data_IF_991102198115
#
_entry.id   IF_991102198115
#
_cell.length_a   1.000
_cell.length_b   1.000
_cell.length_c   1.000
_cell.angle_alpha   90.00
_cell.angle_beta   90.00
_cell.angle_gamma   90.00
#
_symmetry.space_group_name_H-M   'P 1'
#
loop_
_entity.id
_entity.type
_entity.pdbx_description
1 polymer ?
#
# COMPACT_ATOMS: atom_id res chain seq x y z
N UNK A 1 -20.38 28.20 -9.09
CA UNK A 1 -19.86 26.71 -9.79
C UNK A 1 -18.45 27.18 -9.55
N UNK A 2 -18.07 26.54 -7.80
CA UNK A 2 -16.74 26.49 -7.70
C UNK A 2 -16.43 25.22 -8.27
N UNK A 3 -15.84 25.37 -9.31
CA UNK A 3 -15.21 23.47 -9.81
C UNK A 3 -13.73 23.60 -9.06
N UNK A 4 -13.71 22.11 -8.51
CA UNK A 4 -12.62 22.01 -7.88
C UNK A 4 -11.38 22.01 -9.17
N UNK A 5 -10.40 22.22 -8.54
CA UNK A 5 -9.09 22.29 -9.23
C UNK A 5 -8.14 21.79 -8.40
N UNK A 6 -7.51 20.05 -9.26
CA UNK A 6 -7.15 19.35 -8.19
C UNK A 6 -6.01 18.38 -9.40
N UNK A 7 -4.83 18.35 -9.30
CA UNK A 7 -4.08 17.75 -10.19
C UNK A 7 -2.90 16.75 -9.00
N UNK A 8 -2.60 15.53 -9.64
CA UNK A 8 -1.09 15.40 -9.29
C UNK A 8 0.09 16.13 -10.23
N UNK A 9 0.91 15.80 -9.12
CA UNK A 9 2.42 16.86 -9.60
C UNK A 9 3.65 15.61 -9.72
N UNK A 10 3.10 14.73 -8.58
CA UNK A 10 4.50 13.66 -8.70
C UNK A 10 3.72 12.51 -8.13
N UNK A 11 4.04 11.15 -8.62
CA UNK A 11 4.98 11.24 -9.78
C UNK A 11 4.10 12.13 -11.42
N UNK A 12 5.32 12.46 -11.61
CA UNK A 12 4.66 13.43 -13.51
C UNK A 12 3.85 12.71 -14.12
N UNK A 13 2.91 13.46 -14.28
CA UNK A 13 1.47 13.09 -15.04
C UNK A 13 2.21 12.62 -16.79
N UNK A 14 1.14 11.93 -17.32
CA UNK A 14 1.70 11.38 -18.56
C UNK A 14 1.25 12.86 -19.84
N UNK A 15 1.10 13.64 -19.18
CA UNK A 15 1.03 15.11 -19.63
C UNK A 15 1.71 16.18 -19.34
N UNK A 16 3.06 15.49 -18.79
CA UNK A 16 4.49 16.14 -18.28
C UNK A 16 4.16 17.33 -17.36
N UNK A 17 2.99 17.35 -16.27
CA UNK A 17 2.57 18.31 -15.74
C UNK A 17 2.56 19.74 -16.11
N UNK A 18 2.68 19.86 -17.75
CA UNK A 18 2.33 20.60 -18.37
C UNK A 18 0.80 21.54 -18.51
N UNK A 19 0.27 22.91 -19.12
CA UNK A 19 -1.07 23.15 -18.79
C UNK A 19 -2.18 22.88 -18.30
N UNK A 20 -2.76 23.13 -18.18
CA UNK A 20 -3.92 23.23 -17.30
C UNK A 20 -4.94 21.75 -17.29
N UNK A 21 -4.63 21.03 -16.10
CA UNK A 21 -5.75 20.16 -16.17
C UNK A 21 -5.87 19.75 -14.69
N UNK A 22 -6.68 20.48 -14.05
CA UNK A 22 -6.81 21.07 -12.70
C UNK A 22 -8.86 20.77 -12.62
N UNK A 23 -9.54 21.12 -13.34
CA UNK A 23 -10.62 21.11 -13.79
C UNK A 23 -11.13 19.19 -13.61
N UNK A 24 -12.24 18.97 -13.27
CA UNK A 24 -12.71 17.58 -13.38
C UNK A 24 -12.89 16.72 -14.40
N UNK A 25 -13.14 15.61 -14.63
CA UNK A 25 -13.81 15.10 -15.77
C UNK A 25 -15.23 14.86 -15.95
N UNK A 26 -15.56 14.71 -17.26
CA UNK A 26 -17.02 14.95 -17.46
C UNK A 26 -17.56 14.39 -16.79
N UNK A 27 -17.45 12.89 -16.64
CA UNK A 27 -18.34 11.86 -15.94
C UNK A 27 -17.79 10.19 -16.30
N UNK A 28 -18.14 9.29 -15.43
CA UNK A 28 -17.62 8.13 -15.42
C UNK A 28 -17.08 7.26 -16.35
N UNK A 29 -18.14 7.63 -17.68
CA UNK A 29 -18.75 6.72 -19.20
C UNK A 29 -17.54 7.72 -20.33
N UNK A 30 -16.65 8.60 -20.21
CA UNK A 30 -15.70 9.15 -20.66
C UNK A 30 -14.27 8.86 -20.36
N UNK A 31 -13.69 8.40 -21.92
CA UNK A 31 -11.98 7.73 -21.82
C UNK A 31 -11.69 8.58 -20.82
N UNK A 32 -11.88 10.37 -20.54
CA UNK A 32 -11.13 11.15 -19.97
C UNK A 32 -10.69 10.23 -18.16
N UNK A 33 -11.89 9.51 -17.84
CA UNK A 33 -11.89 9.19 -16.13
C UNK A 33 -10.67 7.93 -15.95
N UNK A 34 -10.42 7.38 -16.99
CA UNK A 34 -9.66 6.30 -16.95
C UNK A 34 -7.97 7.28 -16.76
N UNK A 35 -7.52 8.05 -17.46
CA UNK A 35 -5.99 9.03 -17.41
C UNK A 35 -6.00 9.99 -17.61
N UNK A 36 -7.21 10.36 -17.72
CA UNK A 36 -7.21 12.20 -18.05
C UNK A 36 -7.05 12.74 -19.69
N UNK A 37 -5.53 12.27 -20.25
CA UNK A 37 -4.85 12.23 -21.20
C UNK A 37 -4.87 10.58 -21.52
N UNK A 38 -3.95 10.66 -22.97
CA UNK A 38 -3.91 9.58 -23.70
C UNK A 38 -2.14 10.52 -24.11
N UNK A 39 -1.60 11.08 -23.62
CA UNK A 39 -0.26 11.52 -24.05
C UNK A 39 0.47 10.42 -22.86
N UNK A 40 2.06 10.62 -23.47
CA UNK A 40 3.40 9.86 -22.67
C UNK A 40 4.52 11.10 -22.52
N UNK A 41 4.53 11.01 -21.24
CA UNK A 41 5.53 12.02 -20.57
C UNK A 41 6.18 11.00 -20.18
N UNK A 42 7.80 11.61 -19.55
CA UNK A 42 8.92 10.76 -18.96
C UNK A 42 8.37 10.35 -17.93
N UNK A 43 8.95 8.78 -17.94
CA UNK A 43 8.82 8.01 -16.92
C UNK A 43 9.63 8.17 -15.52
N UNK A 44 8.86 8.34 -14.33
CA UNK A 44 9.55 7.88 -13.26
C UNK A 44 10.12 6.67 -12.49
N UNK A 45 11.40 6.96 -12.26
CA UNK A 45 11.60 5.28 -11.61
C UNK A 45 11.33 4.82 -10.50
N UNK A 46 10.48 4.01 -10.09
CA UNK A 46 10.43 3.84 -8.86
C UNK A 46 10.92 1.90 -8.75
N UNK A 47 10.84 1.22 -7.30
CA UNK A 47 11.50 -0.16 -7.21
C UNK A 47 10.03 -0.41 -6.09
N UNK A 48 9.96 -1.87 -6.77
CA UNK A 48 8.96 -2.88 -5.94
C UNK A 48 9.38 -2.93 -4.47
N UNK A 49 8.56 -2.93 -3.45
CA UNK A 49 8.57 -3.48 -2.26
C UNK A 49 9.45 -1.61 -1.43
N UNK A 50 9.49 -0.99 -2.06
CA UNK A 50 10.01 0.28 -1.76
C UNK A 50 9.15 1.73 -1.75
N UNK A 51 9.17 2.53 -1.30
CA UNK A 51 8.03 3.85 -1.01
C UNK A 51 8.25 4.62 -2.05
N UNK A 52 6.98 5.20 -2.76
CA UNK A 52 6.77 5.83 -3.69
C UNK A 52 6.06 7.14 -3.26
N UNK A 53 6.51 8.67 -3.38
CA UNK A 53 6.16 9.72 -2.94
C UNK A 53 5.72 10.06 -3.95
N UNK A 54 3.71 10.40 -3.80
CA UNK A 54 3.29 11.39 -4.27
C UNK A 54 3.09 12.47 -3.86
N UNK A 55 2.64 13.30 -4.45
CA UNK A 55 2.04 15.05 -4.54
C UNK A 55 1.14 15.09 -5.34
N UNK A 56 0.16 16.19 -4.75
CA UNK A 56 -0.87 16.89 -5.37
C UNK A 56 -1.26 18.44 -4.98
N UNK A 57 -1.66 18.95 -6.07
CA UNK A 57 -2.07 20.23 -5.76
C UNK A 57 -3.49 20.49 -5.89
N UNK A 58 -4.36 20.86 -5.04
CA UNK A 58 -5.63 21.42 -5.00
C UNK A 58 -5.73 23.11 -5.33
N UNK A 59 -6.01 23.63 -6.73
CA UNK A 59 -6.18 24.88 -6.18
C UNK A 59 -7.74 24.93 -4.84
N UNK A 60 -8.28 24.45 -5.07
CA UNK A 60 -9.82 24.06 -4.43
C UNK A 60 -9.48 23.02 -3.73
N UNK A 61 -9.26 22.99 -2.10
CA UNK A 61 -8.77 21.62 -1.55
C UNK A 61 -10.03 21.08 -0.85
N UNK A 62 -11.00 20.43 -2.28
CA UNK A 62 -12.28 19.80 -1.69
C UNK A 62 -12.37 18.70 -0.77
N UNK A 63 -13.60 18.42 -0.17
CA UNK A 63 -13.44 17.06 1.02
C UNK A 63 -13.25 15.65 -0.36
N UNK A 64 -12.95 14.58 0.15
CA UNK A 64 -12.54 13.73 -1.06
C UNK A 64 -11.53 12.90 -0.54
N UNK A 65 -11.30 11.62 -0.85
CA UNK A 65 -10.03 10.73 -0.39
C UNK A 65 -9.50 10.51 -2.01
N UNK A 66 -8.14 9.99 -2.31
CA UNK A 66 -7.56 9.32 -3.12
C UNK A 66 -7.19 7.64 -3.37
N UNK A 67 -7.17 7.30 -4.13
CA UNK A 67 -6.46 5.71 -4.82
C UNK A 67 -5.67 6.14 -5.58
N UNK A 68 -4.90 4.79 -5.24
CA UNK A 68 -3.47 4.78 -6.63
C UNK A 68 -3.86 3.29 -6.88
N UNK A 69 -3.77 3.27 -8.12
CA UNK A 69 -3.97 1.80 -8.90
C UNK A 69 -2.67 1.59 -9.95
N UNK A 70 -2.29 0.33 -10.03
CA UNK A 70 -1.42 0.25 -11.28
C UNK A 70 -2.26 -0.86 -12.10
N UNK A 71 -1.78 -0.88 -13.24
CA UNK A 71 -1.65 -1.23 -14.72
C UNK A 71 -0.43 -1.65 -15.96
N UNK A 72 0.12 -2.81 -15.79
CA UNK A 72 0.95 -3.10 -16.61
C UNK A 72 0.37 -3.31 -18.44
N UNK A 73 -0.74 -2.79 -18.58
CA UNK A 73 -1.15 -2.83 -20.25
C UNK A 73 -0.59 -1.69 -20.97
N UNK A 74 -0.36 -2.12 -22.25
CA UNK A 74 0.61 -1.45 -23.22
C UNK A 74 -0.05 -0.88 -23.99
N UNK A 75 -1.85 -1.08 -24.19
CA UNK A 75 -2.39 -1.17 -25.35
C UNK A 75 -2.93 0.40 -25.13
N UNK A 76 -4.15 0.69 -25.65
CA UNK A 76 -4.86 1.96 -25.48
C UNK A 76 -5.26 2.47 -24.60
N UNK A 77 -5.47 3.74 -23.81
CA UNK A 77 -5.88 4.12 -22.26
C UNK A 77 -7.18 3.74 -22.42
N UNK A 78 -8.05 3.97 -23.15
CA UNK A 78 -9.58 3.73 -22.84
C UNK A 78 -9.52 2.07 -22.62
N UNK A 79 -8.66 1.02 -22.94
CA UNK A 79 -8.80 -0.67 -22.57
C UNK A 79 -8.07 -0.85 -21.21
N UNK A 80 -7.16 0.13 -21.21
CA UNK A 80 -6.36 0.06 -19.88
C UNK A 80 -7.18 -0.81 -18.20
N UNK A 81 -6.91 -1.89 -18.42
CA UNK A 81 -7.42 -2.27 -16.97
C UNK A 81 -6.08 -2.22 -15.32
N UNK A 82 -7.16 -1.88 -14.69
CA UNK A 82 -5.88 -1.25 -13.05
C UNK A 82 -6.21 -2.52 -12.05
N UNK A 83 -5.73 -2.36 -11.56
CA UNK A 83 -5.83 -3.08 -9.86
C UNK A 83 -5.06 -1.86 -8.77
N UNK A 84 -6.13 -1.98 -7.27
CA UNK A 84 -5.66 -0.83 -6.39
C UNK A 84 -4.44 -1.34 -5.64
N UNK A 85 -3.59 -0.63 -5.21
CA UNK A 85 -2.48 -0.58 -4.32
C UNK A 85 -2.68 0.29 -3.48
N UNK A 86 -2.76 0.98 -3.21
CA UNK A 86 -3.29 2.06 -1.98
C UNK A 86 -5.04 3.02 -1.74
N UNK A 87 -5.20 3.44 -0.43
CA UNK A 87 -5.97 4.49 0.08
C UNK A 87 -5.26 5.73 0.13
N UNK A 88 -5.71 6.61 0.16
CA UNK A 88 -5.19 8.13 0.76
C UNK A 88 -6.54 8.64 1.15
N UNK A 89 -7.27 8.31 2.28
CA UNK A 89 -8.40 9.41 2.97
C UNK A 89 -7.46 10.57 3.46
N UNK A 90 -8.76 11.52 3.07
CA UNK A 90 -8.61 13.08 3.59
C UNK A 90 -7.75 13.68 2.46
N UNK A 91 -7.66 13.31 1.30
CA UNK A 91 -6.32 13.86 0.38
C UNK A 91 -6.27 15.52 0.71
N UNK A 92 -7.38 15.98 1.20
CA UNK A 92 -7.23 17.61 0.78
C UNK A 92 -5.89 18.16 2.26
N UNK A 93 -6.24 17.45 3.08
CA UNK A 93 -5.11 17.65 4.14
C UNK A 93 -3.73 17.32 4.32
N UNK A 94 -3.55 16.83 3.03
CA UNK A 94 -2.52 16.25 2.52
C UNK A 94 -1.77 17.10 1.35
N UNK A 95 -2.82 18.44 1.26
CA UNK A 95 -2.34 18.81 -0.72
C UNK A 95 -0.75 19.57 -0.37
N UNK A 96 -0.22 19.78 -1.51
CA UNK A 96 1.17 20.41 -1.78
C UNK A 96 1.88 19.22 -0.64
N UNK A 97 1.24 18.09 -0.39
CA UNK A 97 2.88 17.76 0.65
C UNK A 97 3.04 16.26 -0.13
N UNK A 98 4.61 15.53 0.76
CA UNK A 98 4.88 14.34 -0.15
C UNK A 98 4.01 13.34 0.83
N UNK A 99 3.39 12.67 0.15
CA UNK A 99 2.80 11.51 0.73
C UNK A 99 3.07 10.05 0.01
N UNK A 100 3.82 9.15 0.84
CA UNK A 100 4.00 7.83 0.64
C UNK A 100 3.41 6.38 1.07
N UNK A 101 3.67 6.18 -0.38
CA UNK A 101 2.73 4.89 -0.10
C UNK A 101 4.01 3.51 -0.93
N UNK A 102 3.90 2.80 0.17
CA UNK A 102 4.83 1.11 -0.15
C UNK A 102 4.41 0.63 -1.66
N UNK A 103 5.14 0.91 -2.30
CA UNK A 103 4.89 -0.20 -3.67
C UNK A 103 4.82 -1.56 -2.87
N UNK A 104 3.61 -2.53 -3.86
CA UNK A 104 4.32 -3.94 -3.35
C UNK A 104 5.24 -4.95 -3.76
N UNK A 105 5.96 -5.63 -3.29
CA UNK A 105 7.24 -5.98 -3.37
C UNK A 105 7.15 -7.53 -4.56
N UNK A 106 5.87 -8.03 -4.70
CA UNK A 106 5.79 -8.74 -6.02
C UNK A 106 5.06 -7.91 -7.17
N UNK A 107 5.74 -6.86 -7.38
CA UNK A 107 5.26 -5.91 -8.40
C UNK A 107 6.13 -6.40 -9.96
N UNK A 108 5.91 -6.49 -10.96
CA UNK A 108 7.21 -6.84 -11.93
C UNK A 108 7.44 -5.62 -12.79
N UNK A 109 8.75 -6.32 -12.91
CA UNK A 109 9.64 -4.96 -13.22
C UNK A 109 9.33 -4.67 -14.73
N UNK A 110 9.38 -3.71 -15.07
CA UNK A 110 9.19 -3.27 -16.44
C UNK A 110 8.39 -1.54 -16.25
N UNK A 111 7.92 -1.33 -17.80
CA UNK A 111 6.91 0.06 -17.73
C UNK A 111 5.25 -0.39 -17.01
N UNK A 112 5.18 0.46 -16.57
CA UNK A 112 3.88 0.44 -15.55
C UNK A 112 3.19 1.51 -16.07
N UNK A 113 1.87 1.88 -15.46
CA UNK A 113 0.57 2.93 -15.76
C UNK A 113 0.46 2.92 -14.16
N UNK A 114 0.74 4.48 -13.45
CA UNK A 114 -0.06 4.28 -12.16
C UNK A 114 -0.82 5.64 -12.82
N UNK A 115 -2.09 5.43 -11.78
CA UNK A 115 -3.42 6.18 -12.26
C UNK A 115 -3.58 6.52 -10.58
N UNK A 116 -4.07 7.76 -10.00
CA UNK A 116 -4.33 8.45 -9.17
C UNK A 116 -5.54 9.26 -9.27
N UNK A 117 -6.57 9.14 -8.44
CA UNK A 117 -7.68 9.64 -8.62
C UNK A 117 -8.39 10.54 -7.33
N UNK A 118 -9.07 11.41 -7.22
CA UNK A 118 -9.78 11.86 -6.35
C UNK A 118 -11.58 11.78 -6.70
N UNK A 119 -12.36 11.70 -5.93
CA UNK A 119 -13.53 11.41 -6.27
C UNK A 119 -14.03 12.75 -5.09
N UNK A 120 -14.09 14.00 -5.72
CA UNK A 120 -14.20 15.66 -4.64
C UNK A 120 -15.70 15.40 -4.45
N UNK A 121 -16.32 15.39 -3.31
CA UNK A 121 -17.72 15.05 -2.14
C UNK A 121 -18.26 16.25 -2.02
N UNK A 122 -17.59 17.60 -1.97
CA UNK A 122 -18.10 18.64 -1.25
C UNK A 122 -19.34 19.06 -2.87
N UNK A 123 -20.18 18.92 -3.42
CA UNK A 123 -21.22 18.36 -4.05
C UNK A 123 -22.18 17.79 -3.77
N UNK A 124 -21.70 17.15 -2.84
CA UNK A 124 -22.51 15.67 -1.87
C UNK A 124 -24.24 16.10 -2.48
N UNK A 125 -24.92 15.27 -2.90
CA UNK A 125 -24.56 14.00 -2.98
C UNK A 125 -24.08 13.48 -4.47
N UNK A 126 -23.94 14.73 -5.39
CA UNK A 126 -22.87 14.73 -6.70
C UNK A 126 -21.36 14.32 -6.60
N UNK A 127 -20.73 13.93 -7.27
CA UNK A 127 -19.32 13.59 -7.13
C UNK A 127 -18.74 13.96 -8.49
N UNK A 128 -17.49 14.90 -8.12
CA UNK A 128 -16.49 15.51 -8.84
C UNK A 128 -15.45 14.39 -9.08
N UNK A 129 -15.12 14.23 -10.40
CA UNK A 129 -14.01 12.70 -10.07
C UNK A 129 -13.21 13.70 -11.28
N UNK A 130 -11.96 13.23 -10.32
CA UNK A 130 -10.27 13.55 -10.90
C UNK A 130 -9.78 12.58 -11.14
N UNK A 131 -8.95 12.92 -12.07
CA UNK A 131 -7.95 11.33 -12.57
C UNK A 131 -6.84 11.77 -13.33
N UNK A 132 -5.49 11.05 -13.13
CA UNK A 132 -4.69 11.16 -13.75
C UNK A 132 -3.79 10.35 -14.05
N UNK A 133 -2.63 9.99 -14.97
CA UNK A 133 -1.89 9.02 -14.79
C UNK A 133 -0.50 9.35 -15.28
N UNK A 134 0.54 8.56 -14.36
CA UNK A 134 1.83 8.41 -14.64
C UNK A 134 2.20 7.18 -15.21
N UNK A 135 3.55 7.70 -15.86
CA UNK A 135 4.13 5.97 -16.08
C UNK A 135 5.18 6.03 -15.29
N UNK A 136 5.69 4.67 -15.12
CA UNK A 136 6.64 4.11 -13.74
C UNK A 136 7.33 3.37 -14.85
N UNK A 137 9.15 3.63 -14.36
CA UNK A 137 10.26 2.48 -14.61
C UNK A 137 9.91 2.02 -13.46
N UNK A 138 9.36 0.56 -13.25
CA UNK A 138 9.08 -0.18 -12.15
C UNK A 138 10.88 -1.25 -11.88
N UNK A 139 11.50 -1.12 -11.37
CA UNK A 139 12.85 -2.57 -10.88
C UNK A 139 12.40 -3.31 -9.77
N UNK A 140 12.45 -4.57 -9.85
CA UNK A 140 12.42 -5.53 -8.80
C UNK A 140 12.69 -6.76 -9.66
N UNK A 141 12.17 -8.45 -9.05
CA UNK A 141 12.54 -9.00 -9.44
C UNK A 141 11.62 -10.28 -9.95
N UNK A 142 10.31 -9.81 -9.60
CA UNK A 142 8.91 -10.11 -10.46
C UNK A 142 9.01 -10.09 -11.91
N UNK A 143 8.33 -10.95 -12.78
CA UNK A 143 8.34 -11.03 -13.98
C UNK A 143 6.95 -10.91 -14.72
N UNK A 144 6.19 -11.37 -13.65
CA UNK A 144 4.63 -11.54 -13.85
C UNK A 144 3.48 -10.96 -12.50
N UNK A 145 2.61 -10.91 -12.29
CA UNK A 145 1.52 -10.58 -11.67
C UNK A 145 1.08 -11.55 -11.14
N UNK A 146 0.97 -11.56 -9.44
CA UNK A 146 0.36 -12.88 -8.62
C UNK A 146 -0.86 -13.12 -9.81
N UNK A 147 -1.42 -14.37 -9.17
CA UNK A 147 -2.94 -14.58 -10.46
C UNK A 147 -3.93 -14.76 -10.00
N UNK A 148 -4.00 -14.12 -8.37
CA UNK A 148 -5.19 -13.59 -7.60
C UNK A 148 -5.37 -11.70 -7.39
N UNK A 149 -4.28 -10.98 -8.14
CA UNK A 149 -4.28 -9.84 -8.43
C UNK A 149 -5.79 -9.50 -9.61
N UNK A 150 -6.71 -8.95 -9.46
CA UNK A 150 -7.64 -9.21 -10.16
C UNK A 150 -7.59 -7.60 -11.14
N UNK A 151 -7.80 -7.82 -12.34
CA UNK A 151 -7.37 -6.28 -13.28
C UNK A 151 -8.71 -6.14 -13.23
N UNK A 152 -9.53 -4.84 -13.40
CA UNK A 152 -10.68 -4.42 -13.76
C UNK A 152 -10.99 -2.88 -14.59
N UNK A 153 -11.50 -3.11 -15.54
CA UNK A 153 -11.86 -1.25 -15.69
C UNK A 153 -12.33 -0.80 -14.63
N UNK A 154 -11.70 0.47 -14.61
CA UNK A 154 -12.16 1.41 -13.48
C UNK A 154 -13.03 2.42 -13.23
N UNK A 155 -13.82 2.35 -14.27
CA UNK A 155 -15.60 2.99 -14.53
C UNK A 155 -16.35 1.61 -13.91
N UNK A 156 -15.96 0.56 -13.63
CA UNK A 156 -17.02 -0.69 -13.12
C UNK A 156 -17.07 -0.30 -11.75
N UNK A 157 -16.15 0.23 -10.62
CA UNK A 157 -15.91 0.10 -9.55
C UNK A 157 -15.91 1.33 -8.80
N UNK A 158 -16.35 2.16 -9.37
CA UNK A 158 -17.01 3.39 -8.45
C UNK A 158 -18.58 3.81 -9.12
N UNK A 159 -19.23 4.01 -8.12
CA UNK A 159 -20.58 4.74 -8.37
C UNK A 159 -20.49 5.76 -8.92
N UNK A 160 -21.73 6.09 -9.45
CA UNK A 160 -21.86 7.90 -10.32
C UNK A 160 -22.07 8.55 -8.99
N UNK A 161 -22.92 8.78 -8.27
CA UNK A 161 -22.73 9.45 -6.77
C UNK A 161 -23.35 8.57 -6.22
N UNK A 162 -22.76 9.76 -4.68
CA UNK A 162 -23.20 9.21 -3.28
C UNK A 162 -24.59 8.23 -3.24
N UNK A 163 -25.23 8.47 -3.95
CA UNK A 163 -26.76 8.01 -4.41
C UNK A 163 -27.25 6.94 -4.36
N UNK A 164 -25.98 6.07 -5.58
CA UNK A 164 -26.04 4.86 -6.09
C UNK A 164 -25.48 4.12 -5.77
N UNK A 165 -25.51 2.74 -5.85
CA UNK A 165 -25.13 1.66 -5.25
C UNK A 165 -24.23 2.05 -4.36
N UNK A 166 -23.16 1.28 -3.99
CA UNK A 166 -22.80 1.41 -2.51
C UNK A 166 -22.31 3.23 -2.00
N UNK A 167 -22.11 3.36 -3.10
CA UNK A 167 -22.38 5.55 -2.93
C UNK A 167 -20.75 5.97 -2.18
N UNK A 168 -20.89 7.00 -1.57
CA UNK A 168 -19.97 7.26 -1.04
C UNK A 168 -20.23 8.15 0.45
N UNK A 169 -19.76 8.57 0.99
CA UNK A 169 -20.36 9.26 2.71
C UNK A 169 -20.80 10.62 2.36
N UNK A 170 -21.51 11.16 3.33
CA UNK A 170 -21.77 11.97 3.36
C UNK A 170 -20.78 12.90 4.21
N UNK A 171 -20.34 13.82 3.36
CA UNK A 171 -18.67 14.56 4.20
C UNK A 171 -19.30 15.59 5.02
N UNK A 172 -20.61 15.82 4.67
CA UNK A 172 -21.06 17.14 6.04
C UNK A 172 -22.17 16.33 7.03
N UNK A 173 -22.46 15.56 7.18
CA UNK A 173 -22.63 14.73 8.56
C UNK A 173 -22.36 13.68 8.99
N UNK A 174 -21.62 14.24 10.10
CA UNK A 174 -20.70 13.26 10.92
C UNK A 174 -21.25 12.18 11.79
N UNK A 175 -22.63 12.61 12.05
CA UNK A 175 -23.44 11.16 12.61
C UNK A 175 -23.28 10.01 11.51
N UNK A 176 -23.14 10.12 10.52
CA UNK A 176 -22.83 9.09 9.20
C UNK A 176 -21.97 8.05 9.10
N UNK A 177 -21.89 7.50 8.66
CA UNK A 177 -20.48 6.08 9.01
C UNK A 177 -19.51 6.98 7.98
N UNK A 178 -18.26 7.38 7.72
CA UNK A 178 -17.78 8.11 6.97
C UNK A 178 -16.22 7.28 6.69
N UNK A 179 -17.02 6.36 5.69
CA UNK A 179 -16.64 5.40 4.80
C UNK A 179 -16.00 5.66 3.49
N UNK A 180 -14.15 4.46 2.78
CA UNK A 180 -13.74 5.57 1.86
C UNK A 180 -15.06 4.28 0.76
N UNK A 181 -15.02 4.89 -0.34
CA UNK A 181 -15.73 4.00 -1.77
C UNK A 181 -14.43 3.72 -2.52
N UNK A 182 -14.34 2.50 -3.33
CA UNK A 182 -13.65 1.53 -4.15
C UNK A 182 -13.38 0.25 -4.02
N UNK A 183 -12.68 -0.57 -4.80
CA UNK A 183 -12.38 -1.19 -4.29
C UNK A 183 -11.75 -1.76 -3.87
N UNK A 184 -11.53 -2.87 -3.06
CA UNK A 184 -10.11 -3.57 -2.66
C UNK A 184 -9.06 -3.43 -3.11
N UNK A 185 -7.28 -3.12 -2.02
CA UNK A 185 -6.50 -3.12 -2.92
C UNK A 185 -6.35 -4.70 -3.30
N UNK A 186 -5.04 -5.16 -3.98
CA UNK A 186 -4.89 -6.05 -4.65
C UNK A 186 -4.64 -7.34 -3.94
N UNK A 187 -4.98 -8.01 -3.86
CA UNK A 187 -4.49 -9.47 -2.94
C UNK A 187 -2.57 -9.51 -2.24
N UNK A 188 -2.44 -9.00 -1.28
CA UNK A 188 -1.16 -8.83 -0.81
C UNK A 188 -0.65 -7.86 -0.87
N UNK A 189 -1.08 -6.82 -0.71
CA UNK A 189 -0.69 -5.21 -0.54
C UNK A 189 -1.47 -5.41 0.92
N UNK A 190 0.16 -4.66 1.92
CA UNK A 190 0.12 -4.81 2.92
C UNK A 190 0.54 -3.33 3.36
N UNK A 191 -0.15 -2.45 4.37
CA UNK A 191 -0.29 -1.30 4.42
C UNK A 191 -1.37 -0.15 3.38
N UNK A 192 -0.57 1.08 3.42
CA UNK A 192 -1.71 1.81 2.08
C UNK A 192 -3.30 2.27 2.06
N UNK A 193 -3.43 2.00 3.98
CA UNK A 193 -4.95 2.02 4.14
C UNK A 193 -5.51 1.09 3.40
N UNK A 194 -5.00 0.20 2.77
CA UNK A 194 -5.85 -1.06 2.10
C UNK A 194 -6.99 -1.46 3.16
N UNK A 195 -7.06 -1.80 4.20
CA UNK A 195 -8.25 -2.15 5.27
C UNK A 195 -9.99 -0.60 4.46
N UNK A 196 -9.43 0.39 4.80
CA UNK A 196 -10.59 1.35 4.28
C UNK A 196 -11.41 0.84 3.45
N UNK A 197 -10.71 -0.32 2.50
CA UNK A 197 -11.89 -0.42 0.95
C UNK A 197 -11.69 -2.07 0.87
N UNK A 198 -10.89 -2.77 2.10
CA UNK A 198 -11.03 -4.33 2.06
C UNK A 198 -12.95 -4.81 1.82
N UNK A 199 -12.86 -5.68 1.74
CA UNK A 199 -13.86 -6.83 1.05
C UNK A 199 -14.66 -6.51 2.57
N UNK A 200 -16.21 -6.86 2.34
CA UNK A 200 -17.18 -6.81 3.34
C UNK A 200 -16.93 -4.61 4.37
N UNK A 201 -16.24 -4.18 3.64
CA UNK A 201 -16.31 -2.46 4.43
C UNK A 201 -17.58 -1.94 3.43
N UNK A 202 -18.51 -1.17 4.31
CA UNK A 202 -19.68 -0.47 3.50
C UNK A 202 -19.00 0.11 2.16
N UNK A 203 -17.91 0.94 2.20
CA UNK A 203 -17.71 1.36 0.58
C UNK A 203 -17.13 0.35 -0.18
N UNK A 204 -16.86 -0.72 -0.13
CA UNK A 204 -16.59 -1.74 -0.85
C UNK A 204 -17.12 -1.86 -2.33
N UNK A 205 -16.39 -1.67 -3.42
CA UNK A 205 -17.37 -1.64 -4.73
C UNK A 205 -17.04 -2.90 -5.62
N UNK A 206 -16.37 -4.03 -5.05
CA UNK A 206 -16.30 -5.17 -5.82
C UNK A 206 -16.08 -6.11 -4.37
N UNK A 207 -17.69 -6.83 -4.30
CA UNK A 207 -17.43 -7.93 -3.56
C UNK A 207 -16.84 -9.14 -4.04
N UNK A 208 -16.40 -9.56 -2.66
CA UNK A 208 -15.25 -11.31 -3.22
C UNK A 208 -16.38 -12.10 -3.87
N UNK A 209 -16.80 -12.03 -4.91
CA UNK A 209 -17.45 -13.13 -6.07
C UNK A 209 -18.77 -12.21 -6.83
N UNK A 210 -18.73 -11.74 -7.74
CA UNK A 210 -19.48 -11.25 -8.81
C UNK A 210 -19.33 -10.90 -9.68
N UNK A 211 -18.93 -11.38 -11.40
CA UNK A 211 -18.75 -10.71 -12.35
C UNK A 211 -20.09 -10.80 -12.65
N UNK A 212 -20.07 -9.21 -13.29
CA UNK A 212 -21.26 -8.95 -13.71
C UNK A 212 -21.83 -7.50 -13.37
N UNK A 213 -21.14 -6.08 -14.45
CA UNK A 213 -21.64 -5.87 -15.68
C UNK A 213 -23.11 -5.29 -15.84
N UNK A 214 -23.07 -4.17 -15.76
CA UNK A 214 -24.21 -3.69 -16.01
C UNK A 214 -24.90 -3.80 -17.56
N UNK A 215 -26.79 -3.66 -16.93
CA UNK A 215 -27.39 -3.78 -17.94
C UNK A 215 -28.54 -4.39 -18.06
N UNK A 216 -30.01 -3.72 -17.54
CA UNK A 216 -31.49 -3.34 -17.82
C UNK A 216 -31.61 -4.24 -17.30
N UNK A 217 -33.17 -4.06 -17.16
CA UNK A 217 -34.80 -4.27 -16.21
C UNK A 217 -35.33 -5.10 -17.43
N UNK A 218 -35.35 -5.72 -17.29
CA UNK A 218 -36.99 -6.93 -17.79
C UNK A 218 -37.22 -8.10 -16.88
N UNK A 219 -38.87 -7.86 -17.00
CA UNK A 219 -39.69 -8.34 -15.74
C UNK A 219 -39.16 -10.22 -15.61
N UNK A 220 -40.21 -10.48 -14.63
CA UNK A 220 -40.16 -11.70 -13.82
C UNK A 220 -40.26 -13.10 -14.07
N UNK A 221 -39.89 -14.33 -13.57
CA UNK A 221 -40.98 -15.37 -13.10
C UNK A 221 -40.15 -16.09 -12.13
N UNK A 222 -40.92 -16.65 -11.24
CA UNK A 222 -40.56 -17.68 -10.06
C UNK A 222 -40.43 -19.17 -10.09
N UNK A 223 -39.32 -19.85 -9.90
CA UNK A 223 -39.40 -21.50 -10.56
C UNK A 223 -38.36 -22.00 -9.60
N UNK A 224 -38.35 -21.98 -8.03
CA UNK A 224 -37.20 -23.20 -7.84
C UNK A 224 -36.80 -24.60 -8.72
N UNK A 225 -35.79 -24.84 -8.57
CA UNK A 225 -35.15 -26.33 -8.77
C UNK A 225 -33.90 -26.54 -8.63
N UNK A 226 -33.12 -27.27 -7.31
CA UNK A 226 -31.74 -27.64 -6.74
C UNK A 226 -31.23 -28.77 -7.55
N UNK A 227 -30.01 -28.28 -8.00
CA UNK A 227 -28.79 -29.42 -8.60
C UNK A 227 -27.42 -28.47 -8.35
N UNK A 228 -26.84 -29.69 -7.14
CA UNK A 228 -25.43 -29.64 -6.97
C UNK A 228 -24.59 -30.01 -7.63
N UNK A 229 -23.35 -29.56 -7.64
CA UNK A 229 -22.22 -29.55 -8.10
C UNK A 229 -20.83 -28.50 -7.66
N UNK A 230 -19.49 -29.05 -7.46
CA UNK A 230 -18.83 -29.24 -5.99
C UNK A 230 -17.73 -28.14 -6.47
N UNK A 231 -17.11 -28.06 -5.36
CA UNK A 231 -15.53 -27.52 -5.20
C UNK A 231 -15.00 -26.13 -5.04
N UNK A 232 -15.48 -25.79 -3.56
CA UNK A 232 -14.93 -24.42 -2.81
C UNK A 232 -13.78 -24.58 -2.59
N UNK A 233 -12.97 -24.41 -3.12
CA UNK A 233 -11.61 -24.42 -2.50
C UNK A 233 -11.21 -22.94 -1.99
N UNK A 234 -10.53 -23.23 -0.93
CA UNK A 234 -10.36 -22.01 0.32
C UNK A 234 -9.52 -20.31 -0.08
N UNK A 235 -9.95 -19.56 0.08
CA UNK A 235 -9.59 -18.23 0.56
C UNK A 235 -8.56 -18.15 1.56
N UNK A 236 -7.51 -17.39 1.55
CA UNK A 236 -6.62 -17.35 3.00
C UNK A 236 -7.11 -16.93 4.45
N UNK A 237 -6.83 -18.33 4.81
CA UNK A 237 -6.95 -19.37 5.71
C UNK A 237 -7.20 -18.62 7.17
N UNK A 238 -6.85 -17.60 7.74
CA UNK A 238 -7.11 -16.79 9.02
C UNK A 238 -7.85 -16.02 9.15
N UNK A 239 -8.61 -15.96 10.45
CA UNK A 239 -9.13 -14.92 10.85
C UNK A 239 -8.37 -13.69 11.64
N UNK A 240 -8.92 -12.78 11.06
CA UNK A 240 -8.30 -11.14 12.07
C UNK A 240 -9.54 -10.66 12.58
N UNK A 241 -8.99 -10.65 14.19
CA UNK A 241 -9.90 -9.84 14.98
C UNK A 241 -9.12 -8.31 15.15
N UNK A 242 -10.34 -7.30 15.17
CA UNK A 242 -10.07 -6.02 15.57
C UNK A 242 -10.30 -5.66 16.75
N UNK A 243 -9.15 -5.30 17.86
CA UNK A 243 -9.68 -4.89 19.06
C UNK A 243 -10.77 -3.83 19.63
N UNK A 244 -11.32 -4.29 20.57
CA UNK A 244 -12.48 -3.27 20.40
C UNK A 244 -12.42 -3.06 22.40
N UNK A 245 -12.93 -1.66 22.59
CA UNK A 245 -12.93 -1.09 24.00
C UNK A 245 -13.38 -2.39 25.05
N UNK A 246 -12.36 -2.71 25.80
CA UNK A 246 -12.77 -3.77 26.84
C UNK A 246 -12.07 -5.27 26.18
N UNK A 247 -11.65 -5.62 25.52
CA UNK A 247 -10.97 -6.84 25.03
C UNK A 247 -9.38 -6.87 25.61
N UNK A 248 -9.55 -8.31 25.77
CA UNK A 248 -7.88 -8.77 26.18
C UNK A 248 -7.87 -9.84 25.12
N UNK A 249 -6.34 -10.33 25.12
CA UNK A 249 -6.13 -11.50 23.94
C UNK A 249 -7.05 -12.86 25.08
N UNK A 250 -7.15 -12.49 26.51
CA UNK A 250 -7.88 -13.60 26.80
C UNK A 250 -9.62 -13.41 26.04
N UNK A 251 -10.11 -12.70 26.43
CA UNK A 251 -11.65 -12.45 25.89
C UNK A 251 -11.42 -12.61 23.84
N UNK A 252 -10.66 -12.21 23.88
CA UNK A 252 -10.31 -12.24 21.95
C UNK A 252 -10.44 -14.53 22.19
N UNK A 253 -8.85 -14.77 22.54
CA UNK A 253 -8.79 -16.24 22.18
C UNK A 253 -10.11 -17.37 22.64
N UNK A 254 -11.04 -16.67 24.00
CA UNK A 254 -11.75 -17.54 24.28
C UNK A 254 -13.83 -17.46 23.55
N UNK A 255 -13.39 -16.42 22.55
CA UNK A 255 -14.30 -15.82 21.53
C UNK A 255 -14.35 -16.95 20.48
N UNK A 256 -13.23 -16.63 20.24
CA UNK A 256 -12.92 -17.74 18.56
C UNK A 256 -12.79 -18.97 19.20
N UNK A 257 -11.95 -19.78 20.13
CA UNK A 257 -12.42 -20.95 20.68
C UNK A 257 -13.78 -21.14 20.64
N UNK A 258 -14.51 -20.33 21.41
CA UNK A 258 -15.64 -20.75 21.48
C UNK A 258 -16.93 -20.94 19.80
N UNK A 259 -15.94 -20.43 18.54
CA UNK A 259 -16.60 -20.03 17.40
C UNK A 259 -16.00 -21.35 16.94
N UNK A 260 -15.04 -22.41 17.64
CA UNK A 260 -14.14 -24.03 16.95
C UNK A 260 -13.07 -23.20 16.89
N UNK A 261 -12.57 -22.36 16.46
CA UNK A 261 -11.04 -22.07 16.19
C UNK A 261 -10.08 -22.28 17.51
N UNK A 262 -9.12 -23.47 17.69
CA UNK A 262 -9.05 -23.36 18.98
C UNK A 262 -7.31 -22.75 18.72
N UNK A 263 -7.86 -21.92 20.36
CA UNK A 263 -6.48 -20.91 20.15
C UNK A 263 -6.30 -20.34 21.46
N UNK A 264 -5.31 -20.31 21.75
CA UNK A 264 -5.22 -19.44 23.24
C UNK A 264 -4.42 -18.08 22.87
N UNK A 265 -4.74 -16.81 24.44
CA UNK A 265 -3.82 -15.94 24.09
C UNK A 265 -2.42 -15.49 23.85
N UNK A 266 -1.86 -16.60 24.86
CA UNK A 266 -0.19 -16.57 24.10
C UNK A 266 -0.19 -16.91 22.78
N UNK A 267 -0.67 -18.10 22.01
CA UNK A 267 -0.53 -18.27 20.79
C UNK A 267 -1.00 -16.90 20.17
N UNK A 268 -2.04 -16.11 20.50
CA UNK A 268 -2.21 -14.44 19.70
C UNK A 268 -1.18 -13.97 19.79
N UNK A 269 -0.61 -13.46 20.90
CA UNK A 269 0.49 -12.93 21.22
C UNK A 269 1.55 -13.29 20.24
N UNK A 270 2.14 -14.59 20.62
CA UNK A 270 3.45 -15.16 19.84
C UNK A 270 3.16 -14.71 18.66
N UNK A 271 2.33 -14.78 17.90
CA UNK A 271 1.95 -14.66 16.78
C UNK A 271 1.85 -14.15 15.57
N UNK A 272 1.30 -13.19 16.40
CA UNK A 272 1.30 -11.63 16.00
C UNK A 272 2.75 -10.70 16.35
N UNK A 273 3.44 -11.48 17.44
CA UNK A 273 5.06 -10.28 17.72
C UNK A 273 4.39 -9.44 18.73
N UNK A 274 3.58 -9.78 19.54
CA UNK A 274 3.35 -8.74 20.37
C UNK A 274 3.86 -8.40 21.67
N UNK A 275 4.73 -7.46 21.70
CA UNK A 275 5.47 -6.78 22.73
C UNK A 275 5.10 -6.97 24.44
N UNK A 276 4.00 -6.81 24.67
CA UNK A 276 3.33 -6.69 25.74
C UNK A 276 1.81 -7.08 25.63
N UNK A 277 1.55 -8.32 25.83
CA UNK A 277 0.22 -9.57 25.83
C UNK A 277 -0.82 -8.80 26.41
N UNK A 278 -0.12 -7.71 27.33
CA UNK A 278 -1.13 -7.78 28.81
C UNK A 278 -2.28 -5.99 28.28
N UNK A 279 -1.49 -5.52 27.47
CA UNK A 279 -1.86 -4.28 26.99
C UNK A 279 -1.69 -4.05 25.61
N UNK A 280 -3.08 -4.53 24.97
CA UNK A 280 -3.22 -4.35 23.53
C UNK A 280 -4.21 -3.33 23.55
N UNK A 281 -4.38 -2.13 22.40
CA UNK A 281 -5.26 -1.17 22.63
C UNK A 281 -5.97 -1.36 21.71
N UNK A 282 -7.21 -0.43 21.60
CA UNK A 282 -8.36 -0.79 20.63
C UNK A 282 -7.77 0.16 19.48
N UNK A 283 -8.11 -0.56 18.21
CA UNK A 283 -8.27 -0.65 17.22
C UNK A 283 -7.14 -1.38 16.67
N UNK A 284 -6.10 -2.12 17.17
CA UNK A 284 -5.38 -3.49 16.85
C UNK A 284 -5.97 -4.22 16.50
N UNK A 285 -5.16 -4.91 15.21
CA UNK A 285 -5.66 -5.85 14.49
C UNK A 285 -4.73 -7.47 15.02
N UNK A 286 -5.34 -8.46 14.91
CA UNK A 286 -4.38 -9.62 15.19
C UNK A 286 -5.29 -10.91 14.26
N UNK A 287 -4.28 -11.26 13.87
CA UNK A 287 -4.19 -12.87 13.28
C UNK A 287 -4.85 -13.88 14.15
N UNK A 288 -5.90 -14.62 14.33
CA UNK A 288 -6.36 -15.82 15.42
C UNK A 288 -5.81 -17.12 14.38
N UNK A 289 -4.41 -17.40 15.46
CA UNK A 289 -3.51 -18.69 15.08
C UNK A 289 -4.54 -20.10 14.93
N UNK A 290 -5.44 -20.33 15.84
CA UNK A 290 -6.26 -21.16 15.71
C UNK A 290 -7.51 -21.96 14.43
N UNK A 291 -7.30 -20.28 13.93
CA UNK A 291 -8.27 -20.15 12.49
C UNK A 291 -7.94 -20.69 11.27
N UNK A 292 -6.90 -20.32 11.30
CA UNK A 292 -5.67 -20.34 10.34
C UNK A 292 -6.10 -21.92 9.86
N UNK A 293 -6.66 -22.59 9.00
CA UNK A 293 -6.96 -23.46 8.45
C UNK A 293 -5.82 -25.12 8.58
N UNK A 294 -5.27 -25.63 8.87
CA UNK A 294 -5.71 -26.99 9.23
C UNK A 294 -6.45 -27.78 7.98
N UNK A 295 -5.72 -28.69 7.50
CA UNK A 295 -5.91 -29.57 6.31
C UNK A 295 -5.66 -30.57 7.27
N UNK A 296 -6.74 -31.70 7.92
CA UNK A 296 -6.77 -32.69 8.46
C UNK A 296 -6.68 -33.59 7.23
N UNK A 297 -5.37 -34.51 7.04
CA UNK A 297 -4.47 -35.42 8.52
C UNK A 297 -3.71 -35.94 7.57
N UNK A 298 -2.90 -37.40 8.17
CA UNK A 298 -3.27 -37.74 9.85
C UNK A 298 -1.80 -37.91 10.40
N UNK A 299 -1.90 -37.98 11.23
CA UNK A 299 -0.51 -38.28 12.70
C UNK A 299 0.55 -37.80 12.93
N UNK A 300 0.77 -37.13 14.39
CA UNK A 300 1.82 -37.12 14.82
C UNK A 300 1.79 -35.98 15.27
N UNK A 301 1.37 -35.85 16.64
CA UNK A 301 1.85 -36.41 18.24
C UNK A 301 2.68 -35.05 18.69
N UNK A 302 1.30 -35.13 19.88
CA UNK A 302 1.61 -34.00 20.94
C UNK A 302 3.03 -33.94 21.12
N UNK A 303 3.99 -32.25 21.59
CA UNK A 303 4.56 -32.04 22.23
C UNK A 303 5.02 -31.59 23.70
N UNK A 304 4.31 -32.39 24.72
CA UNK A 304 4.42 -31.86 25.70
C UNK A 304 5.77 -31.79 26.01
N UNK A 305 6.15 -30.53 27.16
CA UNK A 305 7.55 -30.59 27.42
C UNK A 305 7.83 -29.40 26.96
N UNK A 306 8.41 -28.53 27.70
CA UNK A 306 9.43 -28.31 28.74
C UNK A 306 10.82 -27.64 29.13
N UNK A 307 11.17 -27.09 29.40
CA UNK A 307 12.49 -26.40 29.69
C UNK A 307 13.86 -26.57 29.20
N UNK A 308 14.01 -25.16 28.50
CA UNK A 308 15.60 -24.77 28.41
C UNK A 308 15.34 -23.40 28.85
N UNK A 309 15.91 -22.86 29.73
CA UNK A 309 17.35 -22.99 30.48
C UNK A 309 17.53 -21.62 31.03
N UNK A 310 17.63 -21.21 31.87
CA UNK A 310 18.01 -19.55 32.40
C UNK A 310 19.36 -19.45 31.72
N UNK A 311 19.38 -18.11 31.00
CA UNK A 311 20.83 -17.61 30.80
C UNK A 311 20.46 -16.48 31.71
N UNK A 312 21.46 -16.43 33.45
CA UNK A 312 21.30 -15.82 34.03
C UNK A 312 22.50 -14.18 33.11
N UNK A 313 21.81 -12.65 33.20
CA UNK A 313 22.29 -12.00 33.31
C UNK A 313 23.46 -11.86 34.65
N UNK A 314 24.68 -11.78 34.73
CA UNK A 314 25.19 -11.19 35.64
C UNK A 314 25.94 -10.33 34.78
N UNK A 315 26.36 -9.27 35.03
CA UNK A 315 27.33 -8.14 34.65
C UNK A 315 27.83 -7.95 36.02
N UNK A 316 28.99 -7.40 35.52
CA UNK A 316 29.97 -6.66 36.30
C UNK A 316 31.47 -7.27 37.42
N UNK A 317 32.48 -7.38 37.34
CA UNK A 317 33.27 -7.53 38.57
C UNK A 317 35.01 -7.90 37.76
N UNK A 318 35.77 -7.01 37.91
CA UNK A 318 37.09 -6.69 38.21
C UNK A 318 37.98 -7.59 37.69
N UNK A 319 39.34 -7.33 37.06
CA UNK A 319 40.80 -7.32 37.48
C UNK A 319 41.26 -8.20 36.47
N UNK A 320 42.96 -7.77 36.32
CA UNK A 320 44.36 -8.25 36.18
C UNK A 320 44.59 -8.78 35.02
N UNK A 321 45.90 -8.79 34.40
CA UNK A 321 46.20 -8.95 33.54
C UNK A 321 47.54 -9.86 33.69
N UNK A 322 48.09 -10.52 32.81
CA UNK A 322 49.27 -10.92 32.53
C UNK A 322 49.39 -11.49 30.98
N UNK A 323 50.14 -10.17 30.68
CA UNK A 323 51.62 -10.42 29.22
C UNK A 323 51.47 -11.92 28.96
N UNK A 324 52.07 -12.21 28.04
CA UNK A 324 53.07 -12.92 27.23
C UNK A 324 53.25 -12.71 26.05
N UNK A 325 54.55 -12.39 25.62
CA UNK A 325 55.38 -12.14 24.58
C UNK A 325 55.39 -13.37 23.61
N UNK A 326 55.22 -13.47 22.29
CA UNK A 326 55.64 -14.12 21.38
C UNK A 326 56.80 -13.93 20.62
N UNK A 327 57.86 -14.14 20.36
CA UNK A 327 58.97 -13.27 19.56
C UNK A 327 59.91 -14.31 18.30
N UNK A 328 59.85 -14.44 17.25
CA UNK A 328 60.38 -14.97 16.01
C UNK A 328 59.80 -16.38 15.69
N UNK A 329 59.30 -16.93 14.24
CA UNK A 329 60.57 -16.12 13.26
C UNK A 329 61.04 -17.18 12.41
N UNK A 330 60.70 -17.32 11.40
CA UNK A 330 61.67 -18.00 10.33
C UNK A 330 60.62 -17.83 8.97
N UNK A 331 60.69 -18.22 7.58
CA UNK A 331 61.87 -17.81 6.76
C UNK A 331 61.13 -17.82 5.28
N UNK A 332 61.61 -17.15 4.51
CA UNK A 332 61.92 -16.85 2.97
C UNK A 332 60.24 -15.89 2.67
N UNK A 333 60.75 -14.93 1.49
CA UNK A 333 62.19 -14.74 1.08
C UNK A 333 61.69 -14.15 -0.30
N UNK A 334 61.22 -13.16 -0.63
CA UNK A 334 61.43 -12.13 -2.01
C UNK A 334 61.32 -10.99 -2.02
N UNK A 335 62.33 -10.41 -2.09
CA UNK A 335 63.15 -8.81 -2.85
C UNK A 335 62.92 -8.50 -4.13
N UNK A 336 62.22 -7.64 -4.10
CA UNK A 336 62.89 -6.35 -5.12
C UNK A 336 62.77 -5.34 -4.26
N UNK A 337 63.58 -3.87 -5.42
CA UNK A 337 64.16 -3.24 -4.67
C UNK A 337 63.35 -1.72 -4.81
N UNK A 338 63.45 -1.12 -4.13
CA UNK A 338 63.46 0.70 -4.07
C UNK A 338 63.57 1.61 -5.22
N UNK A 339 62.69 2.40 -5.74
CA UNK A 339 62.72 3.54 -6.42
C UNK A 339 62.02 5.15 -6.14
N UNK A 340 62.71 5.79 -5.61
CA UNK A 340 61.76 6.92 -5.20
C UNK A 340 61.32 7.84 -6.30
N UNK A 341 60.33 8.44 -6.30
CA UNK A 341 60.33 9.53 -7.35
C UNK A 341 59.23 10.38 -6.85
N UNK A 342 59.29 11.81 -6.78
CA UNK A 342 58.16 12.89 -5.93
C UNK A 342 57.52 13.85 -7.55
N UNK A 343 56.56 14.00 -7.27
CA UNK A 343 56.02 14.77 -9.00
C UNK A 343 55.15 15.86 -7.95
N UNK A 344 56.05 16.73 -7.93
CA UNK A 344 55.00 18.38 -7.90
C UNK A 344 54.38 18.99 -8.85
N UNK A 345 53.44 19.01 -8.13
CA UNK A 345 51.97 20.11 -9.34
C UNK A 345 52.30 21.47 -9.47
N UNK A 346 52.38 21.67 -10.56
CA UNK A 346 52.87 23.31 -11.03
C UNK A 346 51.21 24.18 -10.66
N UNK A 347 51.48 25.52 -10.40
CA UNK A 347 50.23 26.61 -10.91
C UNK A 347 49.81 27.32 -11.47
N UNK A 348 48.73 26.77 -11.96
CA UNK A 348 48.06 27.58 -12.83
C UNK A 348 47.32 29.17 -12.81
N UNK A 349 48.14 30.20 -13.42
CA UNK A 349 48.00 31.59 -12.85
C UNK A 349 46.31 32.09 -14.18
N UNK A 350 45.67 32.72 -13.24
CA UNK A 350 44.63 33.73 -14.14
C UNK A 350 43.09 33.69 -13.05
N UNK A 351 43.17 34.99 -12.80
CA UNK A 351 42.24 35.52 -11.87
C UNK A 351 40.62 35.93 -12.89
N UNK A 352 39.77 35.69 -11.90
CA UNK A 352 39.07 37.46 -11.91
C UNK A 352 37.56 37.30 -10.36
N UNK A 353 37.83 37.89 -9.57
CA UNK A 353 37.07 37.90 -8.32
C UNK A 353 35.87 38.93 -8.44
N UNK A 354 34.64 38.29 -8.70
CA UNK A 354 33.67 39.45 -8.83
C UNK A 354 33.28 39.11 -7.30
N UNK A 355 32.90 40.39 -6.77
CA UNK A 355 32.40 40.93 -5.65
C UNK A 355 30.59 40.41 -5.67
N UNK A 356 30.11 39.99 -4.73
CA UNK A 356 28.81 40.15 -4.04
C UNK A 356 28.29 40.19 -3.02
N UNK A 357 28.17 42.12 -3.10
CA UNK A 357 27.56 42.63 -1.43
C UNK A 357 26.18 41.90 -0.90
N UNK A 358 26.71 41.63 -0.14
CA UNK A 358 25.17 41.10 1.01
C UNK A 358 24.66 42.50 1.72
N UNK A 359 23.33 42.89 1.13
CA UNK A 359 22.58 44.04 1.51
C UNK A 359 21.61 43.45 2.40
N UNK A 360 21.93 44.31 3.55
CA UNK A 360 21.55 44.25 4.56
C UNK A 360 19.99 45.47 4.73
N UNK A 361 18.68 45.13 5.08
CA UNK A 361 17.88 45.68 5.47
C UNK A 361 17.36 45.30 7.11
N UNK A 362 17.08 46.74 7.31
CA UNK A 362 16.48 47.18 8.85
C UNK A 362 14.89 46.56 8.46
#
# INVERSE_FOLDING_TARGET
MCSGHGRLISPTTRNGNTGYEDDPVPNLASSQFICRNTNSAASTAATAGSDLALRWRFGAAHVGDCSVYISYDTGAVADMKFFKIANLPDCRSQNNQDVSITLPSWLPAGTATMRWDWPALHVYPRVEFYSQCSTLEISGSASSLPSDVTMYDVRDVYPESGSVGVGYRNPFNQNTEQFMTGPACAAGVIGNNCELTAAGTTGNTLEVGGSGGGGDADGGDNGGGGGSVPGEAPSSLCQIVTVEAGDTLVSIANSYTAQGYPTTWQEICEYNGIVDCDNIEVGETYVIPGSCGEEDGPGGGGMKGGLVGAVCVLGVGLLAGLGWKVKKGIGGGFTFRSGAGVAKAKPVKGGKAFNFKMQEMI
#
